data_IF_786800607505
#
_entry.id   IF_786800607505
#
_cell.length_a   1.000
_cell.length_b   1.000
_cell.length_c   1.000
_cell.angle_alpha   90.00
_cell.angle_beta   90.00
_cell.angle_gamma   90.00
#
_symmetry.space_group_name_H-M   'P 1'
#
loop_
_entity.id
_entity.type
_entity.pdbx_description
1 polymer ?
#
# COMPACT_ATOMS: atom_id res chain seq x y z
N UNK A 1 0.62 14.02 54.34
CA UNK A 1 -0.75 13.91 54.06
C UNK A 1 -1.92 14.48 53.87
N UNK A 2 -2.28 14.83 55.29
CA UNK A 2 -3.36 15.82 56.03
C UNK A 2 -3.23 16.80 55.99
N UNK A 3 -2.10 17.45 56.82
CA UNK A 3 -1.49 18.51 56.43
C UNK A 3 -0.95 19.18 55.22
N UNK A 4 -0.54 18.69 54.22
CA UNK A 4 -0.24 19.61 52.97
C UNK A 4 -1.41 19.54 51.99
N UNK A 5 -2.82 18.80 52.22
CA UNK A 5 -3.56 19.38 51.76
C UNK A 5 -5.05 20.63 52.12
N UNK A 6 -4.51 20.40 53.36
CA UNK A 6 -4.83 21.64 54.27
C UNK A 6 -4.13 22.71 53.79
N UNK A 7 -2.90 22.63 53.60
CA UNK A 7 -2.15 24.01 53.51
C UNK A 7 -2.61 24.23 51.63
N UNK A 8 -2.74 23.17 51.03
CA UNK A 8 -3.10 23.44 49.27
C UNK A 8 -4.19 24.05 49.59
N UNK A 9 -5.54 23.66 50.27
CA UNK A 9 -7.00 24.41 50.52
C UNK A 9 -6.49 26.16 50.66
N UNK A 10 -5.60 26.22 51.73
CA UNK A 10 -5.88 27.29 52.16
C UNK A 10 -5.17 28.55 51.30
N UNK A 11 -3.64 27.73 50.61
CA UNK A 11 -3.37 28.93 49.36
C UNK A 11 -4.48 28.90 48.30
N UNK A 12 -4.93 27.81 47.86
CA UNK A 12 -6.10 28.21 46.85
C UNK A 12 -7.17 28.66 47.45
N UNK A 13 -7.77 29.05 49.08
CA UNK A 13 -8.49 30.24 49.45
C UNK A 13 -7.86 31.36 49.25
N UNK A 14 -6.81 31.49 49.00
CA UNK A 14 -6.39 33.11 49.19
C UNK A 14 -5.76 33.48 47.98
N UNK A 15 -5.84 32.67 47.00
CA UNK A 15 -5.66 32.72 45.05
C UNK A 15 -6.82 33.35 44.68
N UNK A 16 -7.49 35.12 45.26
CA UNK A 16 -8.34 35.45 44.60
C UNK A 16 -7.71 35.61 43.72
N UNK A 17 -8.49 34.51 42.42
CA UNK A 17 -8.54 34.77 40.79
C UNK A 17 -9.34 35.77 41.07
N UNK A 18 -8.72 37.10 40.88
CA UNK A 18 -9.87 38.43 40.10
C UNK A 18 -10.29 37.52 38.53
N UNK A 19 -11.65 37.55 38.62
CA UNK A 19 -12.20 36.90 37.61
C UNK A 19 -11.57 38.10 36.34
N UNK A 20 -10.62 37.48 35.63
CA UNK A 20 -10.02 38.42 34.35
C UNK A 20 -10.98 37.18 33.61
N UNK A 21 -11.73 38.04 32.85
CA UNK A 21 -12.81 36.82 31.56
C UNK A 21 -11.46 36.33 30.90
N UNK A 22 -11.88 35.45 30.90
CA UNK A 22 -10.61 34.59 29.84
C UNK A 22 -11.66 35.05 28.76
N UNK A 23 -10.64 35.39 28.05
CA UNK A 23 -11.12 36.03 26.31
C UNK A 23 -10.73 34.50 25.31
N UNK A 24 -11.84 34.02 25.81
CA UNK A 24 -12.51 32.92 24.63
C UNK A 24 -11.84 32.74 23.36
N UNK A 25 -12.07 33.63 22.83
CA UNK A 25 -11.90 34.00 21.76
C UNK A 25 -9.88 34.28 21.30
N UNK A 26 -9.48 34.91 22.06
CA UNK A 26 -7.69 34.84 21.97
C UNK A 26 -7.33 33.48 22.65
N UNK A 27 -7.97 32.64 23.37
CA UNK A 27 -7.76 30.75 23.65
C UNK A 27 -8.41 30.19 22.54
N UNK A 28 -9.17 30.84 21.59
CA UNK A 28 -9.23 29.52 20.31
C UNK A 28 -8.72 30.28 18.69
N UNK A 29 -8.39 30.91 19.06
CA UNK A 29 -7.20 31.45 17.94
C UNK A 29 -5.99 31.10 18.39
N UNK A 30 -5.59 31.10 19.06
CA UNK A 30 -4.05 30.41 19.83
C UNK A 30 -3.99 28.95 20.03
N UNK A 31 -5.15 28.54 19.80
CA UNK A 31 -5.53 26.92 19.95
C UNK A 31 -5.39 26.81 18.18
N UNK A 32 -6.00 27.43 17.31
CA UNK A 32 -6.23 27.05 16.00
C UNK A 32 -4.75 27.12 15.50
N UNK A 33 -4.33 28.24 15.83
CA UNK A 33 -2.62 28.18 15.33
C UNK A 33 -1.64 28.01 15.44
N UNK A 34 -2.01 26.92 16.95
CA UNK A 34 -1.55 25.86 17.39
C UNK A 34 -1.40 24.96 16.56
N UNK A 35 -2.94 24.09 16.46
CA UNK A 35 -3.03 23.22 15.50
C UNK A 35 -2.29 23.33 14.16
N UNK A 36 -2.60 24.34 13.75
CA UNK A 36 -1.84 24.66 12.40
C UNK A 36 -0.15 24.79 12.39
N UNK A 37 0.74 24.88 13.09
CA UNK A 37 1.77 24.81 13.38
C UNK A 37 2.59 23.42 13.48
N UNK A 38 1.74 22.73 14.14
CA UNK A 38 1.78 21.46 14.34
C UNK A 38 1.32 20.45 12.83
N UNK A 39 0.33 20.63 12.38
CA UNK A 39 -0.09 20.13 11.03
C UNK A 39 1.05 20.62 10.18
N UNK A 40 1.95 21.80 10.17
CA UNK A 40 3.00 22.28 9.17
C UNK A 40 3.79 21.58 10.01
N UNK A 41 4.37 21.49 11.23
CA UNK A 41 5.47 20.63 11.40
C UNK A 41 5.28 18.85 11.01
N UNK A 42 3.95 18.43 11.19
CA UNK A 42 4.03 16.97 10.57
C UNK A 42 3.97 17.11 9.14
N UNK A 43 3.64 17.76 8.42
CA UNK A 43 4.12 17.80 6.99
C UNK A 43 5.97 18.31 6.61
N UNK A 44 6.31 18.98 7.28
CA UNK A 44 8.35 18.77 7.79
C UNK A 44 8.13 17.51 7.92
N UNK A 45 8.10 16.93 8.62
CA UNK A 45 8.25 15.70 9.20
C UNK A 45 8.31 14.42 8.19
N UNK A 46 7.32 14.71 7.56
CA UNK A 46 6.87 13.08 6.21
C UNK A 46 7.78 13.76 5.21
N UNK A 47 8.10 15.46 4.82
CA UNK A 47 9.25 15.53 3.77
C UNK A 47 10.44 15.12 4.23
N UNK A 48 11.17 15.18 5.36
CA UNK A 48 11.89 14.67 5.87
C UNK A 48 12.47 13.40 5.87
N UNK A 49 11.43 12.94 5.94
CA UNK A 49 11.18 11.17 6.21
C UNK A 49 11.34 10.68 4.26
N UNK A 50 10.68 11.88 3.52
CA UNK A 50 10.82 11.32 2.05
C UNK A 50 12.09 11.79 1.79
N UNK A 51 12.38 12.78 2.10
CA UNK A 51 13.91 13.08 1.73
C UNK A 51 15.04 12.00 2.06
N UNK A 52 14.66 11.75 3.55
CA UNK A 52 16.21 10.86 3.67
C UNK A 52 15.91 9.34 3.57
N UNK A 53 14.89 9.29 2.78
CA UNK A 53 14.68 7.63 2.15
C UNK A 53 15.25 7.51 0.56
N UNK A 54 14.97 8.81 -0.03
CA UNK A 54 15.43 9.43 -1.16
C UNK A 54 17.21 9.09 -1.13
N UNK A 55 17.40 10.03 -0.15
CA UNK A 55 18.87 9.84 0.09
C UNK A 55 19.69 9.02 0.34
N UNK A 56 18.82 7.74 1.19
CA UNK A 56 19.31 6.25 1.45
C UNK A 56 19.34 5.68 0.34
N UNK A 57 18.26 5.64 -0.73
CA UNK A 57 18.35 4.87 -1.51
C UNK A 57 19.45 5.59 -2.62
N UNK A 58 19.75 6.94 -2.98
CA UNK A 58 20.94 7.72 -3.56
C UNK A 58 22.08 6.60 -2.50
N UNK A 59 22.26 6.71 -1.99
CA UNK A 59 23.65 6.03 -0.84
C UNK A 59 23.63 4.72 -1.11
N UNK A 60 22.49 3.89 -0.85
CA UNK A 60 22.65 2.25 -1.64
C UNK A 60 22.69 2.20 -2.91
N UNK A 61 22.18 3.01 -3.79
CA UNK A 61 22.94 3.24 -5.31
C UNK A 61 24.56 3.07 -5.42
N UNK A 62 24.59 4.49 -4.56
CA UNK A 62 26.08 4.85 -5.14
C UNK A 62 27.26 3.03 -4.21
N UNK A 63 26.53 2.68 -3.54
CA UNK A 63 27.22 0.96 -2.69
C UNK A 63 27.67 0.44 -3.43
N UNK A 64 26.07 0.09 -4.40
CA UNK A 64 25.90 -0.96 -4.76
C UNK A 64 26.92 -0.83 -6.09
N UNK A 65 27.16 0.60 -6.66
CA UNK A 65 28.27 0.63 -7.97
C UNK A 65 29.48 0.88 -7.43
N UNK A 66 29.79 0.58 -6.23
CA UNK A 66 30.68 0.03 -5.95
C UNK A 66 31.51 -1.45 -5.43
N UNK A 67 30.06 -2.08 -5.47
CA UNK A 67 30.40 -3.67 -5.53
C UNK A 67 31.66 -4.16 -6.70
N UNK A 68 32.39 -4.34 -6.44
CA UNK A 68 33.98 -4.75 -7.04
C UNK A 68 33.36 -6.11 -7.58
N UNK A 69 32.92 -7.15 -7.30
CA UNK A 69 32.31 -8.04 -8.07
C UNK A 69 31.63 -7.47 -9.20
N UNK A 70 30.38 -7.03 -8.88
CA UNK A 70 29.75 -5.88 -10.30
C UNK A 70 30.37 -5.13 -11.27
N UNK A 71 30.90 -4.74 -10.77
CA UNK A 71 32.41 -4.07 -11.58
C UNK A 71 33.18 -4.75 -12.40
N UNK A 72 33.57 -5.95 -11.42
CA UNK A 72 34.47 -6.67 -12.36
C UNK A 72 34.04 -7.35 -13.34
N UNK A 73 32.53 -7.90 -13.01
CA UNK A 73 31.56 -8.52 -14.33
C UNK A 73 31.67 -7.58 -15.21
N UNK A 74 30.99 -6.53 -15.02
CA UNK A 74 30.95 -5.23 -16.35
C UNK A 74 32.11 -5.35 -16.86
N UNK A 75 33.31 -4.89 -16.28
CA UNK A 75 34.91 -4.98 -17.16
C UNK A 75 35.17 -6.34 -17.73
N UNK A 76 34.29 -7.13 -17.29
CA UNK A 76 34.81 -8.57 -18.04
C UNK A 76 33.99 -8.82 -19.45
N UNK A 77 32.46 -7.96 -18.89
CA UNK A 77 31.45 -7.80 -20.04
C UNK A 77 31.80 -7.22 -21.14
N UNK A 78 32.24 -5.92 -21.06
CA UNK A 78 32.68 -5.06 -21.51
C UNK A 78 33.63 -4.89 -22.72
N UNK A 79 34.39 -6.35 -22.76
CA UNK A 79 35.25 -6.51 -23.79
C UNK A 79 36.94 -5.64 -23.60
N UNK A 80 36.60 -4.97 -22.14
CA UNK A 80 38.40 -4.44 -21.83
C UNK A 80 38.74 -5.36 -21.94
N UNK A 81 39.94 -5.36 -22.54
CA UNK A 81 40.95 -6.27 -22.73
C UNK A 81 41.48 -6.55 -21.23
N UNK A 82 41.50 -7.57 -20.77
CA UNK A 82 42.28 -8.10 -19.66
C UNK A 82 43.58 -7.58 -18.82
N UNK A 83 44.23 -6.77 -20.03
CA UNK A 83 45.51 -6.41 -19.33
C UNK A 83 44.88 -5.08 -18.75
N UNK A 84 43.65 -4.75 -19.28
CA UNK A 84 43.53 -2.92 -18.68
C UNK A 84 43.09 -3.36 -16.69
N UNK A 85 42.38 -4.34 -16.72
CA UNK A 85 41.98 -4.69 -15.20
C UNK A 85 43.25 -5.90 -14.66
N UNK A 86 43.77 -6.30 -14.78
CA UNK A 86 45.10 -6.53 -14.46
C UNK A 86 45.67 -5.51 -13.38
N UNK A 87 46.01 -4.05 -14.09
CA UNK A 87 46.17 -3.20 -13.54
C UNK A 87 45.87 -2.74 -12.46
N UNK A 88 44.43 -2.80 -12.16
CA UNK A 88 44.50 -1.93 -10.87
C UNK A 88 43.93 -2.81 -9.53
N UNK A 89 44.16 -4.07 -9.90
CA UNK A 89 44.73 -4.91 -8.42
C UNK A 89 46.35 -4.99 -8.50
N UNK A 90 47.07 -4.39 -9.26
CA UNK A 90 48.54 -4.01 -8.68
C UNK A 90 48.68 -2.70 -8.48
N UNK A 91 48.38 -1.93 -8.09
CA UNK A 91 48.54 -0.25 -8.35
C UNK A 91 48.54 0.66 -7.50
N UNK A 92 47.94 -0.37 -6.29
CA UNK A 92 47.99 0.53 -5.16
C UNK A 92 49.74 0.43 -4.28
N UNK A 93 49.98 1.27 -4.83
CA UNK A 93 51.67 1.90 -4.14
C UNK A 93 51.12 2.86 -2.97
N UNK A 94 51.36 2.36 -1.70
CA UNK A 94 50.95 3.42 -0.89
C UNK A 94 52.51 3.85 -0.12
N UNK A 95 53.34 5.04 -0.69
CA UNK A 95 54.41 5.09 0.36
C UNK A 95 55.83 4.14 -0.14
N UNK A 96 55.00 4.51 -2.30
CA UNK A 96 56.39 3.06 -2.79
C UNK A 96 56.47 1.91 -2.65
N UNK A 97 55.37 1.01 -2.03
CA UNK A 97 55.69 -0.68 -1.38
C UNK A 97 54.04 -0.69 -2.29
N UNK A 98 53.98 -1.67 -2.95
CA UNK A 98 53.36 -2.62 -3.50
C UNK A 98 51.63 -2.90 -2.56
N UNK A 99 50.69 -2.79 -2.45
CA UNK A 99 49.89 -3.01 -1.58
C UNK A 99 48.66 -3.68 -2.34
N UNK A 100 48.69 -5.17 -2.51
CA UNK A 100 47.78 -6.13 -2.80
C UNK A 100 46.14 -5.65 -1.95
N UNK A 101 45.63 -5.44 -2.69
CA UNK A 101 44.14 -5.43 -1.96
C UNK A 101 43.22 -6.68 -2.16
N UNK A 102 43.11 -6.97 -0.62
CA UNK A 102 42.46 -8.05 0.01
C UNK A 102 40.78 -7.70 0.17
N UNK A 103 40.27 -8.21 -0.90
CA UNK A 103 39.08 -8.05 -1.80
C UNK A 103 37.85 -8.25 -1.15
N UNK A 104 38.30 -9.57 0.17
CA UNK A 104 37.56 -10.16 1.27
C UNK A 104 37.46 -9.45 2.14
N UNK A 105 38.57 -8.51 2.56
CA UNK A 105 38.23 -7.97 3.84
C UNK A 105 37.50 -6.44 3.44
N UNK A 106 38.47 -6.11 2.57
CA UNK A 106 37.31 -4.43 1.59
C UNK A 106 35.68 -4.84 1.52
N UNK A 107 35.38 -5.82 1.41
CA UNK A 107 34.28 -6.33 0.92
C UNK A 107 33.14 -6.78 2.22
N UNK A 108 33.80 -6.94 3.07
CA UNK A 108 33.69 -7.36 4.56
C UNK A 108 33.56 -5.96 5.51
N UNK A 109 34.43 -5.04 5.04
CA UNK A 109 33.90 -3.91 5.91
C UNK A 109 32.98 -2.90 5.56
N UNK A 110 32.81 -2.83 3.77
CA UNK A 110 31.30 -2.39 2.98
C UNK A 110 30.26 -2.85 3.37
N UNK A 111 30.15 -4.48 4.05
CA UNK A 111 28.95 -5.03 4.37
C UNK A 111 28.31 -4.22 5.77
N UNK A 112 30.04 -4.27 6.52
CA UNK A 112 29.41 -3.52 7.82
C UNK A 112 29.45 -2.41 8.02
N UNK A 113 30.03 -1.46 6.97
CA UNK A 113 29.33 0.22 6.93
C UNK A 113 27.93 -0.22 6.43
N UNK A 114 27.31 -0.82 4.98
CA UNK A 114 25.97 -1.50 4.55
C UNK A 114 25.14 -1.29 5.95
N UNK A 115 25.27 -2.14 6.91
CA UNK A 115 24.59 -2.98 8.33
C UNK A 115 24.38 -1.47 8.76
N UNK A 116 25.78 -1.20 8.93
CA UNK A 116 25.38 0.28 10.21
C UNK A 116 24.40 1.12 9.96
N UNK A 117 24.71 1.17 8.16
CA UNK A 117 24.28 2.68 7.99
C UNK A 117 22.15 2.20 7.67
N UNK A 118 22.51 0.85 7.51
CA UNK A 118 20.98 0.40 7.45
C UNK A 118 20.40 0.53 8.86
N UNK A 119 20.82 0.31 9.98
CA UNK A 119 20.52 0.17 11.19
C UNK A 119 20.28 1.64 11.94
N UNK A 120 20.96 2.75 10.93
CA UNK A 120 20.72 3.85 11.34
C UNK A 120 20.26 4.45 10.81
N UNK A 121 19.33 4.14 9.88
CA UNK A 121 18.56 4.86 9.15
C UNK A 121 17.17 4.40 9.24
N UNK A 122 17.16 3.02 9.97
CA UNK A 122 16.18 2.17 10.64
C UNK A 122 15.79 2.98 11.88
N UNK A 123 16.70 3.42 12.79
CA UNK A 123 16.22 4.40 14.00
C UNK A 123 16.09 5.47 13.79
N UNK A 124 16.82 6.47 12.68
CA UNK A 124 15.82 7.57 12.12
C UNK A 124 14.69 7.38 11.62
N UNK A 125 14.40 6.53 10.85
CA UNK A 125 12.98 6.53 10.75
C UNK A 125 12.06 6.07 11.62
N UNK A 126 12.38 5.24 12.61
CA UNK A 126 11.79 4.94 13.81
C UNK A 126 11.22 6.20 14.75
N UNK A 127 12.27 6.95 14.98
CA UNK A 127 12.02 8.39 15.92
C UNK A 127 11.23 9.49 15.03
N UNK A 128 11.49 9.38 13.83
CA UNK A 128 10.55 10.27 12.67
C UNK A 128 9.21 9.60 13.01
N UNK A 129 8.91 8.19 12.93
CA UNK A 129 7.89 7.63 13.22
C UNK A 129 6.85 8.36 14.75
N UNK A 130 7.66 8.16 15.41
CA UNK A 130 7.74 8.31 17.13
C UNK A 130 7.19 9.61 17.48
N UNK A 131 7.81 10.89 16.60
CA UNK A 131 7.50 11.85 16.57
C UNK A 131 6.58 12.37 16.33
N UNK A 132 5.60 11.87 14.66
CA UNK A 132 4.55 11.89 14.28
C UNK A 132 3.59 11.47 15.10
N UNK A 133 3.66 10.66 15.80
CA UNK A 133 2.84 9.54 16.35
C UNK A 133 2.29 10.77 17.50
N UNK A 134 3.40 11.20 18.36
CA UNK A 134 3.70 12.08 19.88
C UNK A 134 2.80 13.47 19.02
N UNK A 135 2.85 13.90 17.53
CA UNK A 135 2.39 14.84 17.37
C UNK A 135 0.82 15.07 16.72
N UNK A 136 0.16 13.78 16.02
CA UNK A 136 -0.98 13.04 16.60
C UNK A 136 -1.66 13.04 17.65
N UNK A 137 -1.21 12.72 18.55
CA UNK A 137 -1.90 11.93 20.11
C UNK A 137 -2.20 13.87 20.13
N UNK A 138 -1.02 14.63 20.23
CA UNK A 138 -0.86 16.24 20.88
C UNK A 138 -2.36 17.01 20.35
N UNK A 139 -2.33 16.77 18.89
CA UNK A 139 -3.46 17.69 18.39
C UNK A 139 -5.37 16.90 18.33
N UNK A 140 -5.03 15.91 18.88
CA UNK A 140 -6.16 15.04 19.66
C UNK A 140 -6.29 15.62 20.65
N UNK A 141 -5.44 16.13 21.82
CA UNK A 141 -5.50 16.05 22.77
C UNK A 141 -6.19 17.44 23.12
N UNK A 142 -5.96 18.57 21.64
CA UNK A 142 -5.96 19.71 21.97
C UNK A 142 -7.47 19.84 21.27
N UNK A 143 -7.86 18.78 20.40
CA UNK A 143 -9.05 18.99 19.79
C UNK A 143 -10.29 18.55 20.73
N UNK A 144 -10.20 17.57 21.86
CA UNK A 144 -10.82 17.11 23.07
C UNK A 144 -11.78 18.28 23.87
N UNK A 145 -11.31 19.58 23.59
CA UNK A 145 -12.12 20.52 24.08
C UNK A 145 -13.14 21.80 23.04
N UNK A 146 -13.39 20.91 22.20
CA UNK A 146 -14.73 21.82 21.52
C UNK A 146 -15.44 20.28 21.50
N UNK A 147 -16.58 20.59 22.02
CA UNK A 147 -17.75 20.12 22.28
C UNK A 147 -18.05 18.43 22.74
N UNK A 148 -17.56 17.95 23.91
CA UNK A 148 -17.87 16.80 24.58
C UNK A 148 -19.91 17.04 25.07
N UNK A 149 -20.63 17.78 24.19
CA UNK A 149 -21.89 17.99 24.78
C UNK A 149 -22.92 16.85 23.46
N UNK A 150 -21.89 16.44 22.66
CA UNK A 150 -22.39 15.84 21.50
C UNK A 150 -22.00 14.20 21.91
N UNK A 151 -23.18 13.20 21.92
CA UNK A 151 -22.86 11.53 22.88
C UNK A 151 -21.63 11.06 21.06
N UNK A 152 -20.80 11.19 21.33
CA UNK A 152 -19.74 10.45 20.26
C UNK A 152 -20.14 8.74 20.32
N UNK A 153 -20.55 8.29 19.13
CA UNK A 153 -20.60 7.16 18.72
C UNK A 153 -19.43 6.35 18.70
N UNK A 154 -18.00 6.66 19.64
CA UNK A 154 -17.14 6.01 19.39
C UNK A 154 -16.85 4.58 18.85
N UNK A 155 -17.48 3.77 18.87
CA UNK A 155 -17.87 2.27 18.61
C UNK A 155 -18.22 2.39 16.95
N UNK A 156 -18.57 3.07 16.37
CA UNK A 156 -18.69 3.72 14.55
C UNK A 156 -17.46 3.28 14.08
N UNK A 157 -16.25 3.41 14.30
CA UNK A 157 -14.85 3.72 13.55
C UNK A 157 -14.50 2.59 13.19
N UNK A 158 -14.94 1.32 13.89
CA UNK A 158 -14.70 -0.29 13.91
C UNK A 158 -15.61 -1.11 13.22
N UNK A 159 -16.50 -0.83 12.40
CA UNK A 159 -17.89 -1.09 11.55
C UNK A 159 -17.30 -1.27 10.72
N UNK A 160 -16.23 -1.48 9.64
CA UNK A 160 -16.39 -1.21 8.49
C UNK A 160 -17.32 -2.44 7.88
N UNK A 161 -18.29 -1.49 7.13
CA UNK A 161 -19.04 -2.54 6.62
C UNK A 161 -18.24 -3.59 5.43
N UNK A 162 -18.57 -4.66 6.67
CA UNK A 162 -18.10 -5.73 5.40
C UNK A 162 -19.10 -6.04 4.63
N UNK A 163 -18.60 -6.40 3.11
CA UNK A 163 -19.69 -6.72 2.20
C UNK A 163 -19.56 -7.91 2.81
N UNK A 164 -20.62 -8.17 3.72
CA UNK A 164 -21.42 -9.53 4.56
C UNK A 164 -22.60 -10.06 3.53
N UNK A 165 -22.04 -10.51 1.85
CA UNK A 165 -22.39 -11.45 1.74
C UNK A 165 -21.53 -12.50 1.56
N UNK A 166 -21.76 -13.33 2.50
CA UNK A 166 -20.80 -14.27 2.87
C UNK A 166 -20.91 -15.22 1.46
N UNK A 167 -18.95 -15.18 0.91
CA UNK A 167 -19.35 -15.82 -0.18
C UNK A 167 -20.11 -16.96 -0.05
N UNK A 168 -21.05 -17.63 -1.15
CA UNK A 168 -21.48 -19.22 -1.24
C UNK A 168 -20.67 -19.70 -1.23
N UNK A 169 -19.71 -19.84 -2.27
CA UNK A 169 -18.37 -21.10 -2.36
C UNK A 169 -17.67 -20.88 -1.35
N UNK A 170 -17.16 -22.62 -1.45
CA UNK A 170 -16.04 -23.06 0.09
C UNK A 170 -14.60 -22.99 -1.43
N UNK A 171 -13.82 -22.63 -0.28
CA UNK A 171 -12.88 -22.97 -0.94
C UNK A 171 -11.62 -23.59 -0.33
N UNK A 172 -11.10 -24.90 -1.13
CA UNK A 172 -10.34 -26.30 -0.56
C UNK A 172 -9.44 -25.79 -0.93
N UNK A 173 -7.83 -26.01 -0.63
CA UNK A 173 -6.65 -25.89 -1.42
C UNK A 173 -6.03 -27.75 -0.96
N UNK A 174 -5.14 -28.07 -1.85
CA UNK A 174 -4.47 -29.15 -2.02
C UNK A 174 -3.31 -29.07 -1.19
N UNK A 175 -4.09 -30.27 0.29
CA UNK A 175 -3.07 -30.53 1.59
C UNK A 175 -1.34 -30.11 1.09
N UNK A 176 -0.98 -31.02 -0.63
CA UNK A 176 0.42 -30.75 -0.70
C UNK A 176 0.92 -29.38 -0.68
N UNK A 177 -0.16 -28.78 -1.19
CA UNK A 177 0.71 -27.18 -1.75
C UNK A 177 0.30 -27.06 -0.35
N UNK A 178 -0.61 -26.85 0.26
CA UNK A 178 -0.27 -26.44 2.14
C UNK A 178 0.82 -26.27 2.60
N UNK A 179 0.87 -27.86 3.02
CA UNK A 179 2.06 -28.37 3.52
C UNK A 179 3.79 -27.93 2.97
N UNK A 180 3.88 -27.76 2.00
CA UNK A 180 4.99 -27.10 1.09
C UNK A 180 5.09 -25.59 1.56
N UNK A 181 4.03 -24.73 1.58
CA UNK A 181 4.16 -23.68 1.86
C UNK A 181 4.01 -23.47 3.18
N UNK A 182 3.81 -24.08 4.20
CA UNK A 182 3.88 -23.86 5.72
C UNK A 182 5.27 -23.87 6.15
N UNK A 183 6.24 -24.83 4.99
CA UNK A 183 7.40 -25.23 5.61
C UNK A 183 8.33 -24.10 5.37
N UNK A 184 7.93 -23.13 4.51
CA UNK A 184 8.67 -22.45 4.32
C UNK A 184 8.47 -20.77 5.28
N UNK A 185 7.49 -20.80 6.25
CA UNK A 185 7.23 -19.71 7.01
C UNK A 185 7.99 -20.20 8.43
N UNK A 186 8.74 -19.27 8.72
CA UNK A 186 9.77 -19.12 9.89
C UNK A 186 8.37 -17.95 10.99
N UNK A 187 8.24 -18.97 11.56
CA UNK A 187 7.11 -18.56 12.97
C UNK A 187 8.18 -17.63 13.87
N UNK A 188 7.83 -16.41 14.01
CA UNK A 188 8.72 -15.10 15.16
C UNK A 188 7.50 -14.90 15.76
N UNK A 189 7.44 -14.29 16.99
CA UNK A 189 6.59 -13.74 18.00
C UNK A 189 7.16 -12.07 18.19
N UNK A 190 6.11 -11.28 18.52
CA UNK A 190 6.42 -9.74 18.76
C UNK A 190 7.31 -10.11 19.96
N UNK A 191 8.22 -9.34 20.21
CA UNK A 191 9.90 -9.27 21.39
C UNK A 191 8.39 -9.37 23.14
N UNK A 192 8.65 -9.44 23.91
CA UNK A 192 7.57 -9.12 25.21
C UNK A 192 6.26 -10.29 25.55
N UNK A 193 6.01 -10.32 23.84
CA UNK A 193 4.61 -11.11 24.48
C UNK A 193 4.86 -12.50 24.40
N UNK A 194 5.45 -12.98 23.46
CA UNK A 194 5.37 -14.38 23.31
C UNK A 194 4.11 -14.89 22.78
N UNK A 195 3.17 -14.02 23.05
CA UNK A 195 1.63 -14.47 22.71
C UNK A 195 1.09 -14.24 21.25
N UNK A 196 1.75 -12.52 20.47
CA UNK A 196 1.52 -12.38 18.95
C UNK A 196 2.48 -12.60 18.17
N UNK A 197 1.57 -12.87 17.00
CA UNK A 197 3.12 -13.03 15.94
C UNK A 197 3.68 -11.60 15.38
N UNK A 198 4.92 -11.72 15.08
CA UNK A 198 5.27 -10.71 14.06
C UNK A 198 5.25 -10.02 13.12
N UNK A 199 5.38 -8.74 12.97
CA UNK A 199 4.87 -8.30 11.12
C UNK A 199 5.48 -9.21 10.50
N UNK A 200 7.41 -10.38 10.13
CA UNK A 200 7.24 -10.92 9.41
C UNK A 200 6.69 -12.40 9.16
N UNK A 201 6.56 -12.62 10.03
CA UNK A 201 5.58 -13.99 10.25
C UNK A 201 3.98 -13.88 9.68
N UNK A 202 3.55 -12.38 9.82
CA UNK A 202 2.27 -12.19 8.79
C UNK A 202 2.67 -11.59 7.59
N UNK A 203 3.60 -11.19 7.37
CA UNK A 203 4.03 -10.81 6.40
C UNK A 203 4.14 -12.20 5.33
N UNK A 204 5.07 -13.24 5.64
CA UNK A 204 5.06 -14.49 5.07
C UNK A 204 3.64 -15.64 4.94
N UNK A 205 2.44 -15.23 6.12
CA UNK A 205 1.69 -15.38 5.35
C UNK A 205 0.37 -15.03 4.31
N UNK A 206 0.62 -13.94 5.00
CA UNK A 206 -0.51 -13.37 3.65
C UNK A 206 0.85 -13.15 2.22
N UNK A 207 1.75 -13.15 2.22
CA UNK A 207 2.46 -13.37 1.09
C UNK A 207 2.10 -14.92 0.48
N UNK A 208 2.11 -15.82 1.09
CA UNK A 208 1.88 -17.05 0.63
C UNK A 208 0.77 -17.35 0.63
N UNK A 209 -0.03 -17.08 1.21
CA UNK A 209 -1.37 -17.22 0.91
C UNK A 209 -1.84 -16.98 -0.47
N UNK A 210 -1.47 -15.85 -1.16
CA UNK A 210 -0.88 -15.60 -2.88
C UNK A 210 -0.86 -17.14 -3.39
N UNK A 211 0.31 -17.91 -2.68
CA UNK A 211 1.02 -18.89 -3.99
C UNK A 211 -0.15 -20.05 -3.94
N UNK A 212 -0.86 -19.71 -2.52
CA UNK A 212 -1.93 -20.96 -2.59
C UNK A 212 -3.18 -20.89 -2.87
N UNK A 213 -3.82 -19.85 -3.24
CA UNK A 213 -4.92 -19.49 -3.77
C UNK A 213 -4.70 -19.34 -5.62
N UNK A 214 -3.51 -19.52 -5.74
CA UNK A 214 -3.35 -18.72 -7.27
C UNK A 214 -4.81 -19.70 -8.23
N UNK A 215 -4.64 -21.39 -8.17
CA UNK A 215 -5.40 -22.15 -8.89
C UNK A 215 -6.56 -22.01 -8.97
N UNK A 216 -6.77 -21.39 -8.01
CA UNK A 216 -9.01 -21.22 -7.72
C UNK A 216 -8.90 -19.81 -8.19
N UNK A 217 -8.02 -18.80 -8.02
CA UNK A 217 -8.21 -17.35 -8.19
C UNK A 217 -8.35 -17.78 -10.11
N UNK A 218 -7.22 -17.94 -10.29
CA UNK A 218 -7.64 -18.13 -12.11
C UNK A 218 -8.68 -19.02 -12.53
N UNK A 219 -9.32 -19.88 -11.97
CA UNK A 219 -10.55 -20.50 -12.13
C UNK A 219 -11.69 -19.46 -11.89
N UNK A 220 -11.87 -18.86 -10.55
CA UNK A 220 -12.91 -17.78 -10.36
C UNK A 220 -12.98 -16.72 -11.48
N UNK A 221 -11.57 -16.36 -11.75
CA UNK A 221 -11.77 -15.03 -12.71
C UNK A 221 -12.22 -15.26 -14.20
N UNK A 222 -11.78 -16.33 -14.58
CA UNK A 222 -12.25 -16.99 -16.26
C UNK A 222 -13.97 -16.98 -15.89
N UNK A 223 -14.25 -17.76 -14.90
CA UNK A 223 -15.59 -18.01 -14.84
C UNK A 223 -16.65 -17.14 -14.69
N UNK A 224 -15.90 -16.14 -13.96
CA UNK A 224 -16.25 -14.79 -14.00
C UNK A 224 -16.53 -14.13 -14.77
N UNK A 225 -15.38 -13.49 -15.56
CA UNK A 225 -15.20 -12.85 -16.72
C UNK A 225 -16.75 -13.36 -18.22
N UNK A 226 -16.43 -15.04 -18.14
CA UNK A 226 -16.90 -15.42 -19.31
C UNK A 226 -18.44 -14.82 -18.97
N UNK A 227 -18.98 -15.45 -17.85
CA UNK A 227 -20.40 -15.17 -17.20
C UNK A 227 -20.82 -14.32 -17.32
N UNK A 228 -19.79 -13.07 -17.00
CA UNK A 228 -20.51 -11.39 -17.15
C UNK A 228 -20.16 -10.62 -18.69
N UNK A 229 -19.45 -11.38 -19.18
CA UNK A 229 -19.65 -10.68 -20.71
C UNK A 229 -20.87 -11.49 -21.68
N UNK A 230 -21.51 -12.57 -21.19
CA UNK A 230 -22.57 -13.21 -21.68
C UNK A 230 -23.79 -12.05 -21.52
N UNK A 231 -23.80 -11.52 -20.45
CA UNK A 231 -24.83 -10.46 -20.13
C UNK A 231 -24.62 -9.14 -19.71
N UNK A 232 -23.71 -8.92 -20.03
CA UNK A 232 -23.27 -7.38 -20.08
C UNK A 232 -24.08 -6.23 -20.82
N UNK A 233 -24.49 -6.77 -21.93
CA UNK A 233 -25.15 -6.18 -22.77
C UNK A 233 -26.83 -6.06 -22.33
N UNK A 234 -27.69 -7.06 -21.56
CA UNK A 234 -28.48 -7.46 -21.52
C UNK A 234 -29.58 -7.30 -20.29
N UNK A 235 -28.39 -7.31 -18.81
CA UNK A 235 -28.59 -7.04 -17.46
C UNK A 235 -27.60 -6.86 -16.82
N UNK A 236 -27.98 -5.10 -17.07
CA UNK A 236 -26.87 -4.55 -16.29
C UNK A 236 -26.98 -4.15 -14.68
N UNK A 237 -28.15 -5.25 -13.64
CA UNK A 237 -27.95 -5.28 -12.89
C UNK A 237 -27.63 -6.96 -11.84
N UNK A 238 -27.77 -7.54 -13.02
CA UNK A 238 -26.88 -9.15 -12.50
C UNK A 238 -25.28 -8.41 -12.67
N UNK A 239 -24.70 -7.94 -13.77
CA UNK A 239 -23.75 -7.57 -14.23
C UNK A 239 -22.99 -7.27 -13.31
N UNK A 240 -23.40 -5.85 -12.68
CA UNK A 240 -22.63 -5.12 -11.42
C UNK A 240 -22.79 -6.44 -10.34
N UNK A 241 -24.11 -7.21 -10.28
CA UNK A 241 -23.75 -8.42 -8.98
C UNK A 241 -22.79 -8.79 -9.51
N UNK A 242 -22.24 -9.23 -10.61
CA UNK A 242 -21.34 -10.53 -10.80
C UNK A 242 -20.09 -10.11 -10.69
N UNK A 243 -19.60 -9.03 -10.59
CA UNK A 243 -18.47 -7.76 -10.66
C UNK A 243 -18.16 -7.92 -8.60
N UNK A 244 -19.67 -7.54 -8.25
CA UNK A 244 -19.26 -7.62 -6.63
C UNK A 244 -19.23 -9.22 -6.01
N UNK A 245 -19.97 -9.95 -6.42
CA UNK A 245 -19.77 -11.45 -6.55
C UNK A 245 -17.95 -11.98 -6.22
N UNK A 246 -17.51 -11.34 -7.77
CA UNK A 246 -16.09 -11.78 -7.89
C UNK A 246 -15.19 -11.03 -7.09
N UNK A 247 -15.51 -9.77 -6.86
CA UNK A 247 -14.35 -9.29 -5.55
C UNK A 247 -14.76 -10.10 -4.44
N UNK A 248 -15.98 -10.55 -3.91
CA UNK A 248 -15.92 -10.49 -2.52
C UNK A 248 -15.25 -12.31 -2.55
N UNK A 249 -15.65 -12.90 -3.44
CA UNK A 249 -15.00 -14.35 -4.26
C UNK A 249 -13.56 -14.82 -3.80
N UNK A 250 -12.70 -13.48 -4.47
CA UNK A 250 -11.96 -13.70 -4.29
C UNK A 250 -10.80 -12.84 -2.47
N UNK A 251 -11.28 -11.61 -2.14
CA UNK A 251 -10.83 -12.01 -0.52
C UNK A 251 -11.37 -12.50 0.33
N UNK A 252 -12.55 -13.37 -0.33
CA UNK A 252 -12.91 -15.03 1.28
C UNK A 252 -12.14 -15.86 0.58
N UNK A 253 -11.55 -16.41 -0.60
CA UNK A 253 -11.01 -17.32 -0.99
C UNK A 253 -9.47 -16.73 0.02
N UNK A 254 -8.91 -15.62 -0.53
CA UNK A 254 -7.36 -15.36 0.08
C UNK A 254 -7.79 -15.33 1.36
N UNK A 255 -8.43 -15.01 2.31
CA UNK A 255 -8.93 -14.95 3.57
C UNK A 255 -8.79 -16.20 4.27
N UNK A 256 -9.37 -16.95 3.53
CA UNK A 256 -9.40 -18.75 3.62
C UNK A 256 -7.89 -19.44 3.84
N UNK A 257 -7.37 -19.28 2.59
CA UNK A 257 -6.17 -19.23 2.23
C UNK A 257 -4.98 -18.98 3.57
N UNK A 258 -5.28 -17.41 4.00
CA UNK A 258 -4.49 -17.44 5.66
C UNK A 258 -4.87 -18.45 6.39
N UNK A 259 -6.68 -18.26 6.57
CA UNK A 259 -6.86 -19.13 7.85
C UNK A 259 -6.37 -20.79 7.73
N UNK A 260 -5.95 -21.27 6.62
CA UNK A 260 -5.43 -22.84 6.15
C UNK A 260 -3.97 -22.76 6.44
N UNK A 261 -3.37 -21.80 5.98
CA UNK A 261 -2.14 -21.47 6.95
C UNK A 261 -1.56 -21.38 8.20
N UNK A 262 -2.42 -20.78 8.65
CA UNK A 262 -2.65 -20.57 10.33
C UNK A 262 -2.99 -21.38 11.21
N UNK A 263 -4.01 -21.76 10.94
CA UNK A 263 -4.25 -23.46 11.48
C UNK A 263 -3.40 -24.69 10.93
N UNK A 264 -2.68 -24.49 9.82
CA UNK A 264 -1.28 -25.48 9.86
C UNK A 264 -0.36 -25.22 10.70
N UNK A 265 -0.02 -23.85 10.77
CA UNK A 265 1.13 -23.27 11.53
C UNK A 265 0.81 -23.39 12.91
N UNK A 266 -0.48 -24.13 13.93
CA UNK A 266 -1.18 -23.69 14.83
C UNK A 266 -1.32 -22.25 15.83
N UNK A 267 -1.74 -21.31 14.85
CA UNK A 267 -1.98 -20.00 15.19
C UNK A 267 -3.26 -19.97 15.01
N UNK A 268 -4.08 -19.61 15.88
CA UNK A 268 -5.69 -19.76 16.06
C UNK A 268 -6.09 -18.00 15.19
N UNK A 269 -7.16 -18.03 14.74
CA UNK A 269 -8.04 -17.10 14.03
C UNK A 269 -7.87 -15.73 14.85
N UNK A 270 -7.93 -16.30 16.39
CA UNK A 270 -7.53 -15.02 17.21
C UNK A 270 -6.53 -14.26 17.37
N UNK A 271 -5.74 -15.38 17.76
CA UNK A 271 -4.17 -14.58 17.48
C UNK A 271 -3.68 -14.07 16.70
N UNK A 272 -4.12 -14.81 15.33
CA UNK A 272 -4.28 -13.59 14.23
C UNK A 272 -4.34 -12.06 14.52
N UNK A 273 -5.75 -12.05 14.45
CA UNK A 273 -6.22 -11.04 14.61
C UNK A 273 -5.88 -9.94 15.42
N UNK A 274 -5.40 -10.41 17.14
CA UNK A 274 -4.78 -9.81 18.10
C UNK A 274 -3.59 -9.24 17.45
N UNK A 275 -2.43 -10.20 16.98
CA UNK A 275 -1.81 -9.73 16.48
C UNK A 275 -1.57 -8.49 15.26
N UNK A 276 -2.43 -8.28 14.75
CA UNK A 276 -2.85 -7.51 14.07
C UNK A 276 -3.05 -5.98 14.51
N UNK A 277 -4.11 -6.35 15.36
CA UNK A 277 -4.74 -5.18 16.49
C UNK A 277 -3.59 -4.19 16.89
N UNK A 278 -2.19 -5.26 17.46
CA UNK A 278 -1.17 -4.96 18.51
C UNK A 278 -0.21 -4.29 17.39
N UNK A 279 0.12 -5.06 16.18
CA UNK A 279 0.86 -4.19 14.90
C UNK A 279 -0.18 -2.83 14.27
N UNK A 280 -1.01 -2.83 14.25
CA UNK A 280 -1.76 -1.44 14.33
C UNK A 280 -1.58 -0.29 15.65
N UNK A 281 -1.82 -0.98 16.44
CA UNK A 281 -1.15 0.14 17.49
C UNK A 281 -0.06 0.32 17.86
N UNK A 282 0.98 -0.25 17.50
CA UNK A 282 2.25 0.03 17.47
C UNK A 282 2.86 0.90 16.09
N UNK A 283 1.81 1.17 15.24
CA UNK A 283 2.12 2.21 14.36
C UNK A 283 2.37 1.33 12.96
N UNK A 284 2.36 0.22 12.64
CA UNK A 284 2.37 -0.56 11.36
C UNK A 284 1.01 -0.73 10.79
N UNK A 285 0.43 0.39 11.09
CA UNK A 285 -1.41 -0.31 10.13
C UNK A 285 -1.32 0.13 8.78
N UNK A 286 -0.27 1.15 8.27
CA UNK A 286 -0.32 1.75 7.03
C UNK A 286 0.54 0.56 6.34
N UNK A 287 1.91 -0.08 7.10
CA UNK A 287 2.36 -1.31 6.35
C UNK A 287 1.48 -2.59 6.29
N UNK A 288 0.65 -2.68 7.32
CA UNK A 288 -0.53 -4.00 6.99
C UNK A 288 -1.21 -3.33 5.69
N UNK A 289 -1.90 -2.38 5.96
CA UNK A 289 -2.74 -1.91 4.40
C UNK A 289 -2.02 -2.08 3.15
N UNK A 290 -0.47 -2.02 3.29
CA UNK A 290 -0.16 -1.93 1.73
C UNK A 290 0.26 -3.57 1.04
N UNK A 291 0.65 -4.78 2.90
CA UNK A 291 0.94 -5.63 2.73
C UNK A 291 -0.28 -6.39 2.38
N UNK A 292 -1.85 -5.95 2.15
CA UNK A 292 -3.07 -6.46 2.35
C UNK A 292 -3.18 -6.32 0.15
N UNK A 293 -2.60 -4.38 0.19
CA UNK A 293 -3.41 -4.30 -1.45
C UNK A 293 -1.65 -4.63 -1.80
N UNK A 294 -0.89 -5.28 -1.86
CA UNK A 294 0.39 -5.95 -2.22
C UNK A 294 0.21 -7.42 -2.84
N UNK A 295 -1.06 -7.79 -1.87
CA UNK A 295 -1.20 -9.34 -2.47
C UNK A 295 -2.04 -9.67 -3.46
N UNK A 296 -3.51 -8.06 -3.26
CA UNK A 296 -4.15 -7.98 -4.04
C UNK A 296 -3.71 -7.95 -5.83
N UNK A 297 -2.58 -7.62 -5.60
CA UNK A 297 -1.39 -6.63 -7.05
C UNK A 297 -1.40 -8.37 -7.08
N UNK A 298 -0.22 -8.83 -6.68
CA UNK A 298 0.40 -10.26 -7.07
C UNK A 298 -0.37 -11.15 -7.48
N UNK A 299 -1.83 -11.48 -6.80
CA UNK A 299 -2.58 -12.22 -7.35
C UNK A 299 -2.90 -12.04 -8.68
N UNK A 300 -3.33 -11.00 -8.93
CA UNK A 300 -3.87 -10.39 -10.84
C UNK A 300 -2.67 -10.97 -11.15
N UNK A 301 -1.24 -10.77 -11.18
CA UNK A 301 -0.06 -11.07 -11.69
C UNK A 301 0.14 -12.92 -11.93
N UNK A 302 -1.03 -13.28 -11.31
CA UNK A 302 -0.68 -15.10 -11.66
C UNK A 302 -1.75 -15.56 -12.95
N UNK A 303 -2.02 -14.34 -13.42
CA UNK A 303 -3.33 -14.75 -15.05
C UNK A 303 -2.24 -15.56 -15.68
N UNK A 304 -2.35 -16.34 -16.41
CA UNK A 304 -1.96 -16.83 -17.63
C UNK A 304 -2.09 -15.45 -18.70
N UNK A 305 -0.85 -15.06 -18.92
CA UNK A 305 -0.80 -14.69 -20.33
C UNK A 305 -1.11 -15.47 -21.66
N UNK A 306 -1.92 -15.28 -22.27
CA UNK A 306 -2.11 -16.28 -23.56
C UNK A 306 -1.57 -15.63 -25.06
N UNK A 307 -1.69 -14.10 -24.88
CA UNK A 307 -0.98 -13.23 -26.40
C UNK A 307 0.23 -12.22 -25.73
N UNK A 308 0.89 -12.42 -26.74
CA UNK A 308 1.98 -11.16 -26.64
C UNK A 308 1.60 -10.06 -27.42
N UNK A 309 1.62 -8.89 -26.91
CA UNK A 309 1.04 -7.48 -27.13
C UNK A 309 2.21 -6.93 -27.41
N UNK A 310 2.22 -6.05 -28.51
CA UNK A 310 3.38 -4.82 -28.67
C UNK A 310 2.99 -3.71 -27.89
N UNK A 311 4.38 -2.82 -27.60
CA UNK A 311 3.87 -1.41 -27.03
C UNK A 311 3.10 -0.50 -27.05
N UNK A 312 2.96 -0.69 -29.50
CA UNK A 312 2.28 0.43 -29.67
C UNK A 312 0.62 -0.24 -29.76
N UNK A 313 0.34 -1.32 -29.29
CA UNK A 313 -0.82 -1.80 -29.47
C UNK A 313 -1.52 -1.61 -27.88
N UNK A 314 -0.41 -1.72 -26.79
CA UNK A 314 -0.98 -1.39 -25.72
C UNK A 314 -1.35 -0.10 -25.69
N UNK A 315 -0.42 0.92 -26.15
CA UNK A 315 -1.17 2.46 -26.30
C UNK A 315 -2.86 2.55 -27.38
N UNK A 316 -2.61 1.94 -27.74
CA UNK A 316 -3.98 1.92 -28.47
C UNK A 316 -4.85 1.37 -27.74
N UNK A 317 -4.97 0.72 -26.82
CA UNK A 317 -5.50 0.14 -26.00
C UNK A 317 -6.19 1.08 -24.97
N UNK A 318 -5.07 1.83 -24.35
CA UNK A 318 -4.88 2.98 -23.60
C UNK A 318 -5.93 4.39 -23.94
N UNK A 319 -5.71 4.72 -25.43
CA UNK A 319 -6.40 5.63 -26.26
C UNK A 319 -7.80 4.66 -26.10
N UNK A 320 -7.86 3.99 -26.40
CA UNK A 320 -9.66 2.79 -26.36
C UNK A 320 -10.51 3.74 -25.20
N UNK A 321 -9.67 2.77 -23.87
CA UNK A 321 -9.85 3.19 -22.69
C UNK A 321 -10.31 4.75 -22.08
N UNK A 322 -9.46 5.61 -22.45
CA UNK A 322 -9.23 7.15 -22.64
C UNK A 322 -11.11 7.38 -23.23
N UNK A 323 -11.14 6.71 -24.44
CA UNK A 323 -12.48 7.18 -25.39
C UNK A 323 -13.98 6.40 -24.81
N UNK A 324 -13.43 5.46 -24.00
CA UNK A 324 -14.83 4.84 -23.94
C UNK A 324 -15.29 5.77 -22.64
N UNK A 325 -14.28 5.85 -21.15
CA UNK A 325 -14.35 6.90 -20.48
C UNK A 325 -15.18 8.23 -21.06
N UNK A 326 -14.72 8.94 -22.25
CA UNK A 326 -15.45 10.08 -22.63
C UNK A 326 -16.50 10.22 -22.86
N UNK A 327 -16.47 8.93 -23.96
CA UNK A 327 -17.57 8.75 -24.93
C UNK A 327 -18.77 7.87 -24.57
N UNK A 328 -19.15 6.73 -23.64
CA UNK A 328 -19.81 5.83 -23.55
C UNK A 328 -20.47 6.02 -21.65
N UNK A 329 -20.24 7.31 -21.59
CA UNK A 329 -20.71 7.63 -19.98
C UNK A 329 -22.56 6.83 -19.76
N UNK A 330 -23.32 6.61 -20.78
CA UNK A 330 -24.51 6.51 -20.80
C UNK A 330 -24.55 4.89 -20.49
N UNK A 331 -23.21 4.47 -21.07
CA UNK A 331 -23.17 3.12 -20.67
C UNK A 331 -22.63 2.23 -19.29
N UNK A 332 -21.64 3.31 -18.61
CA UNK A 332 -21.46 2.71 -16.75
C UNK A 332 -22.37 3.87 -16.46
N UNK A 333 -22.86 4.85 -16.41
CA UNK A 333 -23.61 5.30 -15.23
C UNK A 333 -24.90 4.64 -14.69
N UNK A 334 -25.87 4.45 -15.59
CA UNK A 334 -26.80 3.04 -15.64
C UNK A 334 -26.43 2.02 -14.17
N UNK A 335 -25.29 1.48 -14.81
CA UNK A 335 -24.74 0.45 -14.01
C UNK A 335 -24.53 0.77 -13.12
N UNK A 336 -23.24 1.83 -12.45
CA UNK A 336 -23.08 2.51 -11.09
C UNK A 336 -24.07 2.84 -10.50
N UNK A 337 -25.46 3.87 -11.35
CA UNK A 337 -26.34 4.32 -10.41
C UNK A 337 -27.49 2.95 -9.50
N UNK A 338 -26.19 1.64 -9.78
CA UNK A 338 -27.40 0.74 -8.69
C UNK A 338 -26.96 0.40 -7.49
N UNK A 339 -25.69 0.98 -7.23
CA UNK A 339 -24.25 1.06 -6.01
C UNK A 339 -25.60 1.82 -4.82
N UNK A 340 -25.09 1.15 -3.62
CA UNK A 340 -25.83 2.48 -2.71
C UNK A 340 -24.61 3.26 -2.40
N UNK A 341 -25.52 4.62 -1.99
CA UNK A 341 -24.47 5.72 -2.37
C UNK A 341 -23.51 6.16 -0.64
N UNK A 342 -22.97 5.06 -0.62
CA UNK A 342 -21.61 4.91 1.22
C UNK A 342 -20.44 4.95 0.52
N UNK A 343 -19.75 5.60 1.67
CA UNK A 343 -18.44 5.68 1.25
C UNK A 343 -17.56 4.62 0.59
N UNK A 344 -17.47 3.70 1.08
CA UNK A 344 -17.14 2.04 1.10
C UNK A 344 -17.74 2.15 -0.62
N UNK A 345 -18.69 1.99 -0.97
CA UNK A 345 -19.15 1.81 -2.39
C UNK A 345 -18.44 2.69 -3.33
N UNK A 346 -18.12 3.91 -2.65
CA UNK A 346 -17.72 4.87 -3.83
C UNK A 346 -16.09 4.76 -3.73
N UNK A 347 -15.23 4.23 -3.37
CA UNK A 347 -13.84 3.33 -3.08
C UNK A 347 -14.14 2.35 -4.14
N UNK A 348 -15.28 1.02 -4.37
CA UNK A 348 -15.08 0.27 -5.50
C UNK A 348 -15.21 1.20 -6.56
N UNK A 349 -16.21 2.05 -7.36
CA UNK A 349 -16.18 2.64 -8.42
C UNK A 349 -15.19 2.41 -9.02
N UNK A 350 -14.14 3.29 -9.02
CA UNK A 350 -12.38 3.12 -10.06
C UNK A 350 -12.18 1.05 -10.48
N UNK A 351 -12.59 0.71 -9.32
CA UNK A 351 -12.41 -1.41 -9.54
C UNK A 351 -13.11 -1.50 -10.54
N UNK A 352 -14.74 -1.20 -10.57
CA UNK A 352 -16.11 -1.84 -10.98
C UNK A 352 -15.50 -1.14 -12.82
N UNK A 353 -14.97 -0.04 -12.52
CA UNK A 353 -14.95 0.57 -13.98
C UNK A 353 -13.95 0.27 -14.78
N UNK A 354 -12.74 -0.54 -14.28
CA UNK A 354 -11.89 -1.18 -14.95
C UNK A 354 -12.35 -2.28 -15.23
N UNK A 355 -13.42 -2.98 -14.41
CA UNK A 355 -13.89 -4.77 -14.92
C UNK A 355 -14.29 -4.02 -16.27
N UNK A 356 -15.47 -3.11 -16.50
CA UNK A 356 -16.57 -2.92 -17.34
C UNK A 356 -15.56 -2.47 -18.52
N UNK A 357 -14.50 -1.14 -18.29
CA UNK A 357 -14.06 -1.21 -19.51
C UNK A 357 -12.65 -2.23 -20.01
N UNK A 358 -12.15 -3.57 -19.18
CA UNK A 358 -11.78 -4.52 -19.48
C UNK A 358 -12.86 -4.93 -20.44
N UNK A 359 -13.48 -5.46 -19.92
CA UNK A 359 -14.69 -6.47 -20.41
C UNK A 359 -14.76 -5.84 -22.23
N UNK A 360 -14.85 -4.31 -22.45
CA UNK A 360 -14.97 -3.94 -23.70
C UNK A 360 -13.78 -3.90 -24.35
N UNK A 361 -12.68 -4.15 -24.05
CA UNK A 361 -10.96 -3.86 -24.51
C UNK A 361 -11.43 -5.43 -24.93
N UNK A 362 -11.57 -6.26 -24.58
CA UNK A 362 -12.11 -7.90 -24.71
C UNK A 362 -12.89 -7.65 -25.58
N UNK A 363 -14.11 -7.21 -26.28
CA UNK A 363 -14.88 -7.20 -26.90
C UNK A 363 -14.58 -6.90 -28.05
N UNK A 364 -13.30 -5.57 -28.00
CA UNK A 364 -13.03 -4.77 -29.39
C UNK A 364 -11.89 -5.49 -29.57
N UNK A 365 -11.01 -5.76 -29.10
CA UNK A 365 -9.31 -6.45 -28.93
C UNK A 365 -8.84 -7.83 -29.20
N UNK A 366 -10.05 -8.59 -28.18
CA UNK A 366 -9.50 -9.98 -28.00
C UNK A 366 -8.17 -9.93 -26.84
N UNK A 367 -8.25 -9.42 -25.87
CA UNK A 367 -7.02 -9.01 -25.50
C UNK A 367 -7.73 -9.06 -23.47
N UNK A 368 -7.10 -9.74 -22.87
CA UNK A 368 -7.20 -9.64 -21.78
C UNK A 368 -6.06 -8.51 -20.79
N UNK A 369 -6.37 -7.89 -19.60
CA UNK A 369 -5.56 -7.23 -19.03
C UNK A 369 -4.17 -7.67 -19.10
N UNK A 370 -4.28 -9.17 -18.38
CA UNK A 370 -2.76 -9.56 -18.58
C UNK A 370 -2.06 -9.77 -19.71
N UNK A 371 -2.19 -9.62 -20.93
CA UNK A 371 -1.85 -9.79 -22.22
C UNK A 371 -0.74 -8.38 -22.57
N UNK A 372 -1.39 -7.48 -22.35
CA UNK A 372 -0.90 -6.16 -22.59
C UNK A 372 -0.18 -4.94 -20.87
N UNK A 373 -0.42 -5.93 -19.83
CA UNK A 373 -0.08 -4.87 -18.82
C UNK A 373 1.55 -5.13 -18.86
N UNK A 374 1.76 -6.40 -19.08
CA UNK A 374 3.29 -6.40 -19.27
C UNK A 374 4.25 -5.20 -19.96
N UNK A 375 4.11 -4.56 -20.99
CA UNK A 375 4.24 -3.58 -21.38
C UNK A 375 4.59 -1.95 -20.75
N UNK A 376 3.73 -2.32 -19.55
CA UNK A 376 3.47 -0.91 -18.37
C UNK A 376 4.38 -1.20 -16.85
N UNK A 377 4.66 -2.66 -17.46
CA UNK A 377 5.88 -3.13 -16.00
C UNK A 377 7.40 -3.00 -15.94
N UNK A 378 7.75 -2.67 -17.74
CA UNK A 378 9.02 -2.24 -17.98
C UNK A 378 8.96 -0.79 -17.66
N UNK A 379 10.12 -0.56 -16.94
CA UNK A 379 11.19 0.88 -16.68
C UNK A 379 10.49 1.59 -17.73
N UNK A 380 11.01 1.27 -19.26
CA UNK A 380 11.16 2.12 -20.50
C UNK A 380 9.71 2.76 -20.45
N UNK A 381 8.63 1.94 -20.00
CA UNK A 381 7.28 2.64 -20.10
C UNK A 381 7.40 4.05 -19.20
N UNK A 382 7.97 3.76 -18.00
CA UNK A 382 7.90 5.18 -17.49
C UNK A 382 8.50 6.24 -18.16
N UNK A 383 9.30 5.84 -19.03
CA UNK A 383 10.52 7.23 -19.58
C UNK A 383 9.39 7.56 -21.02
N UNK A 384 8.48 6.78 -21.41
CA UNK A 384 7.50 7.31 -22.52
C UNK A 384 6.75 8.47 -22.28
N UNK A 385 7.02 9.32 -22.68
CA UNK A 385 5.93 10.60 -22.64
C UNK A 385 4.73 10.20 -23.09
N UNK A 386 4.23 9.21 -23.95
CA UNK A 386 3.19 9.66 -24.12
C UNK A 386 2.45 8.41 -23.74
N UNK A 387 3.00 7.36 -22.90
CA UNK A 387 2.33 6.50 -22.19
C UNK A 387 1.76 7.53 -20.97
N UNK A 388 3.01 8.14 -20.07
CA UNK A 388 2.28 8.98 -19.50
C UNK A 388 1.03 10.32 -19.45
N UNK A 389 1.16 10.65 -20.28
CA UNK A 389 -0.22 11.17 -20.90
C UNK A 389 -1.15 11.17 -21.17
N UNK A 390 -1.48 9.44 -21.88
CA UNK A 390 -2.29 8.47 -21.72
C UNK A 390 -2.82 8.01 -20.11
N UNK A 391 -1.59 7.49 -19.52
CA UNK A 391 -2.44 7.56 -18.10
C UNK A 391 -2.69 8.35 -17.48
N UNK A 392 -2.85 9.51 -17.60
CA UNK A 392 -2.82 11.28 -16.69
C UNK A 392 -4.24 11.32 -17.92
N UNK A 393 -4.80 10.70 -18.74
CA UNK A 393 -6.23 10.54 -19.51
C UNK A 393 -7.08 9.97 -19.15
N UNK A 394 -6.41 9.00 -18.84
CA UNK A 394 -7.72 7.85 -18.10
C UNK A 394 -7.57 8.10 -16.53
N UNK A 395 -7.04 9.03 -16.07
CA UNK A 395 -7.11 9.73 -14.69
C UNK A 395 -8.06 10.79 -15.09
N UNK A 396 -8.39 11.83 -15.86
CA UNK A 396 -9.02 13.05 -16.11
C UNK A 396 -10.46 12.07 -16.33
N UNK A 397 -10.51 11.03 -17.32
CA UNK A 397 -11.57 10.57 -17.90
C UNK A 397 -12.30 10.06 -16.55
N UNK A 398 -11.94 9.32 -15.87
CA UNK A 398 -12.28 8.93 -14.50
C UNK A 398 -13.16 9.80 -13.77
N UNK A 399 -12.23 11.28 -13.89
CA UNK A 399 -12.80 12.35 -12.79
C UNK A 399 -13.84 13.09 -13.64
N UNK A 400 -14.02 13.34 -14.80
CA UNK A 400 -14.96 13.65 -15.41
C UNK A 400 -16.43 12.69 -15.66
N UNK A 401 -15.93 11.43 -15.59
CA UNK A 401 -17.40 10.71 -15.25
C UNK A 401 -17.98 10.65 -13.61
N UNK A 402 -16.63 10.72 -12.84
CA UNK A 402 -17.30 10.99 -11.37
C UNK A 402 -17.94 12.43 -11.20
N UNK A 403 -17.45 13.44 -11.93
CA UNK A 403 -17.99 14.88 -11.87
C UNK A 403 -19.49 15.00 -12.54
N UNK A 404 -19.76 14.25 -12.87
CA UNK A 404 -21.38 14.00 -13.81
C UNK A 404 -22.13 13.29 -12.90
N UNK A 405 -21.69 12.43 -12.29
CA UNK A 405 -21.99 11.27 -11.61
C UNK A 405 -22.60 12.07 -9.56
N UNK A 406 -23.93 11.37 -9.51
CA UNK A 406 -24.13 12.12 -7.94
C UNK A 406 -23.44 10.79 -6.86
N UNK A 407 -22.16 10.13 -7.49
CA UNK A 407 -21.83 9.02 -6.59
C UNK A 407 -20.71 9.70 -5.54
N UNK A 408 -19.96 10.74 -5.78
CA UNK A 408 -19.05 11.73 -5.04
C UNK A 408 -20.09 13.01 -3.49
N UNK A 409 -19.85 12.35 -2.67
CA UNK A 409 -20.65 13.28 -1.71
C UNK A 409 -20.57 14.62 -2.11
N UNK A 410 -21.44 15.60 -2.10
CA UNK A 410 -20.95 17.32 -2.41
C UNK A 410 -20.31 17.36 -0.95
N UNK A 411 -19.10 17.72 -0.72
CA UNK A 411 -18.30 18.55 0.04
C UNK A 411 -16.85 17.25 0.96
N UNK A 412 -16.69 15.83 0.23
CA UNK A 412 -15.25 15.45 0.26
C UNK A 412 -14.11 16.82 -0.66
N UNK A 413 -13.05 16.87 0.55
CA UNK A 413 -12.02 17.54 -0.23
C UNK A 413 -11.68 16.38 -1.02
N UNK A 414 -11.58 16.12 -2.47
CA UNK A 414 -11.11 15.44 -3.19
C UNK A 414 -9.58 15.63 -3.66
N UNK A 415 -8.81 16.40 -2.26
CA UNK A 415 -7.63 16.60 -2.30
C UNK A 415 -6.68 15.50 -1.80
N UNK A 416 -7.17 14.16 -1.44
CA UNK A 416 -6.61 13.31 -1.43
C UNK A 416 -6.98 12.09 -2.38
N UNK A 417 -5.83 11.71 -2.75
CA UNK A 417 -6.41 11.17 -4.18
C UNK A 417 -7.26 9.43 -3.49
N UNK A 418 -8.22 9.01 -3.08
CA UNK A 418 -8.75 7.98 -2.70
C UNK A 418 -7.94 7.03 -2.79
N UNK A 419 -7.79 6.89 -1.55
CA UNK A 419 -6.40 6.01 -1.08
C UNK A 419 -5.37 5.68 -1.81
N UNK A 420 -4.88 6.59 -2.34
CA UNK A 420 -3.46 6.17 -3.55
C UNK A 420 -3.46 5.26 -4.39
N UNK A 421 -4.30 5.21 -4.90
CA UNK A 421 -4.44 3.87 -6.32
C UNK A 421 -3.37 4.75 -7.68
N UNK A 422 -2.25 3.37 -7.79
CA UNK A 422 -1.85 3.68 -8.91
C UNK A 422 -2.62 3.89 -9.65
N UNK A 423 -2.51 4.22 -11.27
CA UNK A 423 -2.88 4.56 -11.95
C UNK A 423 -3.41 3.16 -12.70
N UNK A 424 -4.63 2.76 -13.33
CA UNK A 424 -5.44 1.65 -13.43
C UNK A 424 -4.12 1.03 -14.52
N UNK A 425 -3.82 -0.09 -13.84
CA UNK A 425 -3.05 -1.06 -14.11
C UNK A 425 -1.47 -0.88 -13.43
N UNK A 426 -0.64 -0.29 -13.16
CA UNK A 426 0.06 0.08 -12.85
C UNK A 426 0.66 -0.54 -11.08
N UNK A 427 2.25 -1.05 -10.70
CA UNK A 427 2.35 -2.08 -9.62
C UNK A 427 1.97 -1.15 -8.11
N UNK A 428 1.77 -0.97 -7.39
CA UNK A 428 2.43 -0.26 -5.98
C UNK A 428 3.41 -0.64 -5.83
N UNK A 429 4.47 0.36 -6.51
CA UNK A 429 5.99 0.53 -6.28
C UNK A 429 6.39 0.98 -4.68
#
# INVERSE_FOLDING_TARGET
MSSEVEALEAHLATLKIEEQSIDWKQLTDSQAETTKAFEALQRQIFALKDNLSKNFVCILKELKDFDLKDLSTKAAEKKSSASSLKNLSQYATVNGSTVTLNTNEINKIIKEKQSSLLEANQRVQAKLFETAQWADAFVRLLNVTKDSSAPTNDKQVAETFQLTTESTKKFDFPEGKLNDIVSKIQVTYIPDTQKYISIQTYQQIVEHSVDLAEEEFIRLTFENRKERREIMHTDKKKYLFLMQENMNDIENMLMKAQEDICAKLGITQEILEKSEMCLMERGLGQHIFMMQATVRQRIKEKLPKKKSVSADITKEIIRFQIKMLNEKQEYFLPILKQMPKTVETSQLVPILLNMMINDLVFEEYSLEDEDYMQNLNDQSAFNDKEIMELLNGIEKGIYNLFAESDFIPKGMPMGMPPGGMPPMGMPYY
#
